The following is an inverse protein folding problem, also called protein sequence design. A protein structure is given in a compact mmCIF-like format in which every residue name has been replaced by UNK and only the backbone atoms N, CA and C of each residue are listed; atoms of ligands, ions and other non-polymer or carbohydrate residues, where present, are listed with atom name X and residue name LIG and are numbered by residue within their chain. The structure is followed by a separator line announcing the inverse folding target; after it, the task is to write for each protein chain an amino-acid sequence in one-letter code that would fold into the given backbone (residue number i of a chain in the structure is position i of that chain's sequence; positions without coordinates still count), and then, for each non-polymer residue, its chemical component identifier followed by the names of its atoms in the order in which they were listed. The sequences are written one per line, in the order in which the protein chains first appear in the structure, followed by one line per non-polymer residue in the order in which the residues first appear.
data_IF_127544516749
#
_entry.id   IF_127544516749
#
_cell.length_a   1.000
_cell.length_b   1.000
_cell.length_c   1.000
_cell.angle_alpha   90.00
_cell.angle_beta   90.00
_cell.angle_gamma   90.00
#
_symmetry.space_group_name_H-M   'P 1'
#
loop_
_entity.id
_entity.type
_entity.pdbx_description
1 polymer ?
#
# COMPACT_ATOMS: atom_id res chain seq x y z
N UNK A 1 5.75 45.83 32.88
CA UNK A 1 4.95 44.76 31.81
C UNK A 1 6.44 44.40 30.86
N UNK A 2 7.19 44.16 30.82
CA UNK A 2 8.31 43.36 30.04
C UNK A 2 8.46 41.98 30.69
N UNK A 3 8.81 42.03 31.80
CA UNK A 3 8.86 40.65 32.41
C UNK A 3 7.79 39.70 32.38
N UNK A 4 6.79 39.84 32.69
CA UNK A 4 5.17 38.94 32.36
C UNK A 4 5.39 38.46 30.91
N UNK A 5 5.24 39.40 29.92
CA UNK A 5 5.25 38.93 28.12
C UNK A 5 6.47 38.15 28.01
N UNK A 6 8.06 38.41 28.51
CA UNK A 6 8.74 37.53 28.77
C UNK A 6 9.09 36.16 29.01
N UNK A 7 8.37 36.04 30.28
CA UNK A 7 7.80 34.78 30.77
C UNK A 7 6.92 33.60 30.23
N UNK A 8 5.79 34.39 29.44
CA UNK A 8 4.89 34.00 28.54
C UNK A 8 5.33 33.07 27.48
N UNK A 9 6.14 33.90 26.37
CA UNK A 9 6.82 33.49 25.76
C UNK A 9 7.95 32.35 26.04
N UNK A 10 8.34 32.48 26.73
CA UNK A 10 9.27 31.22 27.26
C UNK A 10 8.48 30.17 27.92
N UNK A 11 7.36 30.13 28.52
CA UNK A 11 5.85 28.86 28.67
C UNK A 11 5.66 28.43 27.03
N UNK A 12 5.72 29.36 26.13
CA UNK A 12 4.97 28.89 25.14
C UNK A 12 5.98 28.37 24.27
N UNK A 13 6.80 28.39 24.04
CA UNK A 13 8.71 27.51 23.24
C UNK A 13 8.85 26.61 24.19
N UNK A 14 8.65 26.36 25.63
CA UNK A 14 9.01 25.32 26.71
C UNK A 14 7.88 24.22 25.52
N UNK A 15 6.79 24.80 25.98
CA UNK A 15 5.77 23.60 25.42
C UNK A 15 5.52 23.58 24.11
N UNK A 16 5.79 24.04 23.08
CA UNK A 16 5.94 23.95 21.27
C UNK A 16 7.11 22.79 21.61
N UNK A 17 8.47 22.78 22.10
CA UNK A 17 9.70 22.27 22.45
C UNK A 17 9.50 20.99 22.73
N UNK A 18 8.64 21.38 23.81
CA UNK A 18 7.98 19.36 24.61
C UNK A 18 7.06 18.96 23.43
N UNK A 19 6.28 19.69 22.49
CA UNK A 19 5.28 19.26 21.88
C UNK A 19 5.95 18.07 20.31
N UNK A 20 7.44 19.15 20.00
CA UNK A 20 8.16 18.63 18.95
C UNK A 20 9.11 17.57 19.58
N UNK A 21 9.36 17.21 21.08
CA UNK A 21 10.21 16.46 21.37
C UNK A 21 9.38 15.20 21.64
N UNK A 22 8.02 15.26 21.81
CA UNK A 22 7.15 13.87 21.84
C UNK A 22 6.41 13.70 20.70
N UNK A 23 7.33 14.52 19.14
CA UNK A 23 6.67 14.04 18.15
C UNK A 23 7.60 13.18 17.18
N UNK A 24 9.09 13.70 17.89
CA UNK A 24 10.55 13.00 17.37
C UNK A 24 11.11 12.15 18.33
N UNK A 25 10.09 11.37 19.52
CA UNK A 25 10.10 10.50 20.20
C UNK A 25 9.39 9.52 19.41
N UNK A 26 9.78 9.18 17.63
CA UNK A 26 9.66 7.62 17.50
C UNK A 26 9.88 7.07 18.79
N UNK A 27 9.57 5.76 19.01
CA UNK A 27 9.88 4.96 19.78
C UNK A 27 10.58 4.08 19.30
N UNK A 28 12.05 3.97 19.67
CA UNK A 28 13.27 3.29 19.39
C UNK A 28 13.15 2.61 18.38
N UNK A 29 13.44 2.73 17.01
CA UNK A 29 13.44 1.71 15.62
C UNK A 29 14.05 0.63 16.12
N UNK A 30 14.75 0.22 16.87
CA UNK A 30 14.74 -1.01 17.86
C UNK A 30 13.72 -1.54 18.14
N UNK A 31 13.23 -0.91 18.96
CA UNK A 31 11.64 -1.91 19.87
C UNK A 31 10.57 -2.13 18.67
N UNK A 32 10.44 -1.39 17.62
CA UNK A 32 9.78 -1.51 16.81
C UNK A 32 10.07 -2.46 16.06
N UNK A 33 11.24 -3.34 15.43
CA UNK A 33 11.83 -4.13 14.84
C UNK A 33 11.82 -5.11 15.99
N UNK A 34 12.26 -4.92 17.26
CA UNK A 34 11.97 -6.33 17.86
C UNK A 34 10.29 -6.61 18.06
N UNK A 35 9.32 -5.52 18.32
CA UNK A 35 8.20 -6.25 18.23
C UNK A 35 7.75 -6.44 17.15
N UNK A 36 8.19 -6.17 15.52
CA UNK A 36 7.88 -7.13 14.11
C UNK A 36 8.17 -8.24 14.09
N UNK A 37 9.47 -8.18 15.26
CA UNK A 37 9.98 -9.76 14.86
C UNK A 37 9.60 -10.92 16.27
N UNK A 38 8.60 -10.28 17.21
CA UNK A 38 8.15 -11.10 18.00
C UNK A 38 6.50 -11.38 18.04
N UNK A 39 6.03 -10.53 17.01
CA UNK A 39 4.24 -10.84 16.39
C UNK A 39 4.50 -11.74 15.76
N UNK A 40 5.83 -11.36 14.52
CA UNK A 40 5.54 -12.65 13.49
C UNK A 40 5.45 -13.78 13.69
N UNK A 41 4.15 -14.57 13.73
CA UNK A 41 4.45 -16.10 13.65
C UNK A 41 4.35 -16.74 12.24
N UNK A 42 5.71 -17.39 11.94
CA UNK A 42 5.61 -18.61 11.14
C UNK A 42 5.81 -17.83 9.90
N UNK A 43 7.33 -18.14 8.94
CA UNK A 43 7.57 -18.49 7.86
C UNK A 43 8.47 -19.75 8.69
N UNK A 44 8.42 -21.11 7.62
CA UNK A 44 8.80 -22.19 8.52
C UNK A 44 10.34 -22.60 8.19
N UNK A 45 11.21 -21.32 7.97
CA UNK A 45 12.79 -21.23 7.38
C UNK A 45 13.18 -20.09 8.12
N UNK A 46 14.48 -19.89 8.98
CA UNK A 46 14.82 -19.07 9.60
C UNK A 46 16.09 -18.69 8.74
N UNK A 47 16.26 -18.90 7.43
CA UNK A 47 16.64 -18.18 6.45
C UNK A 47 15.66 -16.63 6.24
N UNK A 48 14.66 -16.77 5.92
CA UNK A 48 13.40 -15.58 5.78
C UNK A 48 13.63 -14.94 6.80
N UNK A 49 13.92 -15.16 8.55
CA UNK A 49 13.41 -14.19 9.60
C UNK A 49 14.76 -13.74 9.18
N UNK A 50 15.94 -13.94 8.86
CA UNK A 50 17.70 -13.73 8.89
C UNK A 50 17.27 -12.53 7.93
N UNK A 51 17.03 -12.70 6.90
CA UNK A 51 17.00 -11.72 5.51
C UNK A 51 16.12 -10.96 5.85
N UNK A 52 14.72 -11.07 6.47
CA UNK A 52 14.20 -9.34 6.88
C UNK A 52 14.79 -8.88 8.06
N UNK A 53 15.47 -9.66 8.75
CA UNK A 53 16.33 -8.80 9.91
C UNK A 53 17.22 -8.03 9.03
N UNK A 54 18.07 -8.33 8.03
CA UNK A 54 18.88 -7.90 8.17
C UNK A 54 18.72 -6.57 7.06
N UNK A 55 17.68 -6.85 5.93
CA UNK A 55 17.17 -5.64 5.54
C UNK A 55 16.45 -4.76 6.45
N UNK A 56 15.75 -4.22 7.14
CA UNK A 56 15.40 -3.85 7.95
C UNK A 56 16.29 -3.14 9.31
N UNK A 57 17.55 -3.71 9.60
CA UNK A 57 18.78 -3.18 9.89
C UNK A 57 19.83 -2.33 8.55
N UNK A 58 19.71 -2.90 7.88
CA UNK A 58 20.32 -1.50 6.71
C UNK A 58 19.34 -0.24 6.37
N UNK A 59 18.25 -0.50 6.58
CA UNK A 59 17.11 0.60 6.56
C UNK A 59 17.32 1.46 7.69
N UNK A 60 17.51 1.08 9.18
CA UNK A 60 17.88 1.87 10.55
C UNK A 60 18.80 2.81 9.78
N UNK A 61 20.26 1.94 9.37
CA UNK A 61 21.44 2.43 9.15
C UNK A 61 21.18 3.78 8.14
N UNK A 62 20.05 3.83 6.95
CA UNK A 62 20.34 4.56 6.02
C UNK A 62 19.40 5.96 6.40
N UNK A 63 18.60 5.65 7.61
CA UNK A 63 17.71 6.28 8.02
C UNK A 63 18.70 7.60 9.52
N UNK A 64 19.80 6.90 9.49
CA UNK A 64 21.01 7.59 10.93
C UNK A 64 21.82 8.13 9.99
N UNK A 65 21.41 9.82 10.27
CA UNK A 65 22.49 10.68 9.81
C UNK A 65 23.97 10.48 10.02
N UNK A 66 25.47 9.81 9.70
CA UNK A 66 26.64 9.82 10.64
C UNK A 66 26.95 11.30 10.70
N UNK A 67 27.56 11.78 12.13
CA UNK A 67 27.51 12.59 12.26
C UNK A 67 29.46 13.08 11.91
N UNK A 68 30.06 11.73 11.14
CA UNK A 68 31.44 11.84 11.02
C UNK A 68 32.16 11.47 9.59
N UNK A 69 32.18 12.91 8.99
CA UNK A 69 33.45 13.01 7.83
C UNK A 69 32.75 14.22 7.20
N UNK A 70 33.60 15.14 7.74
CA UNK A 70 33.48 16.51 6.91
C UNK A 70 34.91 17.21 6.67
N UNK A 71 35.70 16.96 5.45
CA UNK A 71 36.52 17.98 4.86
C UNK A 71 36.81 17.05 3.42
N UNK A 72 36.34 17.84 2.77
CA UNK A 72 36.59 17.98 1.48
C UNK A 72 37.92 17.30 0.69
N UNK A 73 37.47 17.09 -0.60
CA UNK A 73 38.42 17.90 -1.79
C UNK A 73 37.57 17.75 -2.89
N UNK A 74 37.86 19.17 -3.75
CA UNK A 74 37.54 19.36 -4.97
C UNK A 74 38.30 18.63 -6.30
N UNK A 75 37.75 18.16 -7.04
CA UNK A 75 38.31 18.81 -8.32
C UNK A 75 37.41 18.36 -9.68
N UNK A 76 37.24 19.07 -9.91
CA UNK A 76 36.20 19.49 -12.09
C UNK A 76 36.65 18.56 -12.66
N UNK A 77 35.52 18.69 -14.10
CA UNK A 77 35.17 18.40 -15.59
C UNK A 77 34.99 17.12 -16.23
N UNK A 78 34.33 16.95 -16.87
CA UNK A 78 34.61 17.93 -18.09
C UNK A 78 32.64 17.51 -18.72
N UNK A 79 31.95 18.67 -19.31
CA UNK A 79 31.03 19.09 -20.54
C UNK A 79 30.29 17.71 -21.01
N UNK A 80 29.17 17.95 -21.56
CA UNK A 80 27.87 18.61 -21.90
C UNK A 80 26.77 17.93 -22.14
N UNK A 81 25.55 18.09 -23.17
CA UNK A 81 24.33 18.33 -22.24
C UNK A 81 23.40 17.67 -23.39
N UNK A 82 22.29 17.22 -22.93
CA UNK A 82 20.58 16.99 -23.34
C UNK A 82 19.97 16.68 -22.84
N UNK A 83 18.83 17.43 -22.82
CA UNK A 83 17.44 17.61 -22.65
C UNK A 83 16.68 17.05 -21.17
N UNK A 84 16.00 18.34 -20.55
CA UNK A 84 15.17 18.30 -19.90
C UNK A 84 13.82 17.90 -20.37
N UNK A 85 13.68 16.40 -20.09
CA UNK A 85 12.14 16.23 -20.37
C UNK A 85 11.54 15.83 -19.08
N UNK A 86 11.16 17.28 -18.27
CA UNK A 86 9.88 17.72 -17.38
C UNK A 86 8.46 17.19 -18.25
N UNK A 87 8.48 15.78 -18.74
CA UNK A 87 7.05 14.84 -19.26
C UNK A 87 6.28 15.39 -17.48
N UNK A 88 5.62 16.56 -17.80
CA UNK A 88 4.49 16.80 -16.95
C UNK A 88 3.21 15.93 -17.39
N UNK A 89 3.52 14.14 -16.73
CA UNK A 89 2.52 13.71 -16.68
C UNK A 89 1.40 14.98 -15.99
N UNK A 90 0.79 15.30 -16.75
CA UNK A 90 -0.90 15.97 -15.93
C UNK A 90 -1.31 15.02 -15.11
N UNK A 91 -1.25 15.47 -13.55
CA UNK A 91 -2.01 14.95 -12.43
C UNK A 91 -3.47 15.26 -13.02
N UNK A 92 -4.18 14.38 -13.65
CA UNK A 92 -5.53 14.34 -14.10
C UNK A 92 -6.00 13.42 -12.77
N UNK A 93 -6.48 14.62 -11.74
CA UNK A 93 -6.86 13.89 -10.24
C UNK A 93 -8.48 13.13 -10.37
N UNK A 94 -7.68 11.66 -10.68
CA UNK A 94 -8.50 10.91 -10.48
C UNK A 94 -9.59 10.65 -9.91
N UNK A 95 -10.64 10.58 -10.29
CA UNK A 95 -11.83 10.21 -8.66
C UNK A 95 -11.79 8.76 -8.36
N UNK A 96 -12.14 8.28 -7.15
CA UNK A 96 -11.94 7.06 -7.14
C UNK A 96 -13.06 6.66 -5.97
N UNK A 97 -13.65 5.51 -6.73
CA UNK A 97 -14.98 5.17 -5.97
C UNK A 97 -14.69 3.67 -4.74
N UNK A 98 -15.25 2.97 -3.99
CA UNK A 98 -14.88 2.11 -3.33
C UNK A 98 -16.03 1.49 -3.83
N UNK A 99 -15.70 -0.14 -3.94
CA UNK A 99 -16.65 -0.99 -4.51
C UNK A 99 -16.73 -2.20 -3.66
N UNK A 100 -18.03 -2.59 -3.23
CA UNK A 100 -18.51 -3.43 -2.81
C UNK A 100 -18.49 -4.49 -3.28
N UNK A 101 -17.73 -5.92 -3.49
CA UNK A 101 -17.81 -6.62 -4.74
C UNK A 101 -18.06 -8.56 -3.87
N UNK A 102 -18.51 -9.11 -4.28
CA UNK A 102 -19.36 -10.65 -3.54
C UNK A 102 -18.73 -11.49 -4.70
N UNK A 103 -17.40 -11.99 -4.68
CA UNK A 103 -17.09 -13.00 -5.87
C UNK A 103 -17.09 -14.37 -5.16
N UNK A 104 -17.96 -14.96 -6.03
CA UNK A 104 -18.16 -16.35 -5.63
C UNK A 104 -17.26 -17.61 -7.02
N UNK A 105 -16.60 -18.24 -6.49
CA UNK A 105 -16.04 -19.08 -7.62
C UNK A 105 -16.63 -20.63 -7.37
N UNK A 106 -16.76 -21.45 -8.50
CA UNK A 106 -17.32 -22.48 -8.23
C UNK A 106 -16.41 -23.25 -9.41
N UNK A 107 -17.01 -25.12 -9.20
CA UNK A 107 -16.17 -25.61 -10.31
C UNK A 107 -16.94 -26.36 -11.41
N UNK A 108 -16.83 -26.30 -12.69
CA UNK A 108 -17.71 -26.00 -13.66
C UNK A 108 -18.65 -27.79 -13.54
N UNK A 109 -17.74 -28.68 -12.58
CA UNK A 109 -17.90 -30.12 -12.81
C UNK A 109 -17.64 -30.64 -11.22
N UNK A 110 -18.21 -31.84 -10.61
CA UNK A 110 -18.14 -32.64 -9.36
C UNK A 110 -16.22 -33.38 -8.66
N UNK A 111 -16.00 -33.19 -10.78
CA UNK A 111 -14.58 -33.73 -10.02
C UNK A 111 -13.31 -32.44 -9.94
N UNK A 112 -13.26 -31.55 -10.19
CA UNK A 112 -12.41 -30.18 -10.11
C UNK A 112 -13.02 -30.06 -8.50
N UNK A 113 -11.57 -30.00 -8.27
CA UNK A 113 -11.09 -29.18 -6.96
C UNK A 113 -10.05 -28.22 -6.75
N UNK A 114 -10.32 -27.32 -7.94
CA UNK A 114 -9.75 -25.63 -7.68
C UNK A 114 -10.03 -24.61 -7.51
N UNK A 115 -11.53 -24.58 -6.69
CA UNK A 115 -11.89 -23.57 -6.48
C UNK A 115 -11.12 -22.37 -5.54
N UNK A 116 -10.38 -23.15 -4.33
CA UNK A 116 -9.59 -22.10 -3.81
C UNK A 116 -8.54 -21.55 -4.67
N UNK A 117 -7.66 -22.49 -5.33
CA UNK A 117 -6.46 -22.17 -6.29
C UNK A 117 -7.32 -20.53 -6.96
N UNK A 118 -8.44 -21.01 -7.39
CA UNK A 118 -8.78 -20.24 -8.94
C UNK A 118 -8.93 -18.54 -8.18
N UNK A 119 -9.51 -18.75 -6.80
CA UNK A 119 -10.05 -17.60 -5.81
C UNK A 119 -8.10 -16.89 -5.23
N UNK A 120 -7.65 -17.92 -5.01
CA UNK A 120 -6.06 -17.05 -4.84
C UNK A 120 -5.66 -16.94 -5.97
N UNK A 121 -5.81 -16.76 -7.00
CA UNK A 121 -5.33 -16.46 -8.53
C UNK A 121 -6.16 -15.14 -9.16
N UNK A 122 -7.12 -15.35 -8.80
CA UNK A 122 -7.82 -13.60 -8.88
C UNK A 122 -7.66 -12.96 -8.19
N UNK A 123 -7.22 -13.25 -6.58
CA UNK A 123 -7.09 -12.28 -5.94
C UNK A 123 -5.34 -11.25 -6.21
N UNK A 124 -4.60 -12.71 -6.70
CA UNK A 124 -3.24 -11.84 -7.09
C UNK A 124 -3.19 -11.26 -8.14
N UNK A 125 -3.77 -11.58 -9.45
CA UNK A 125 -3.74 -11.64 -10.30
C UNK A 125 -4.87 -10.19 -11.26
N UNK A 126 -6.24 -10.17 -10.22
CA UNK A 126 -7.07 -9.35 -11.14
C UNK A 126 -7.20 -8.05 -9.70
N UNK A 127 -7.75 -9.02 -8.40
CA UNK A 127 -7.77 -7.83 -7.40
C UNK A 127 -6.51 -7.00 -6.67
N UNK A 128 -5.52 -7.84 -6.58
CA UNK A 128 -4.32 -6.99 -5.94
C UNK A 128 -4.27 -5.57 -6.88
N UNK A 129 -4.66 -5.38 -8.26
CA UNK A 129 -4.51 -3.65 -8.67
C UNK A 129 -5.31 -2.74 -8.65
N UNK A 130 -6.66 -3.15 -7.23
CA UNK A 130 -7.53 -2.36 -6.53
C UNK A 130 -7.29 -1.95 -5.33
N UNK A 131 -6.13 -2.65 -4.71
CA UNK A 131 -6.27 -2.41 -3.38
C UNK A 131 -7.15 -3.27 -2.59
N UNK A 132 -7.30 -4.36 -3.16
CA UNK A 132 -8.34 -5.16 -2.50
C UNK A 132 -7.75 -5.65 -0.99
N UNK A 133 -9.01 -5.39 -0.14
CA UNK A 133 -9.26 -6.34 1.20
C UNK A 133 -10.66 -7.03 1.34
N UNK A 134 -10.15 -8.23 1.71
CA UNK A 134 -11.37 -9.10 2.69
C UNK A 134 -12.41 -8.36 3.73
N UNK A 135 -13.58 -8.89 3.54
CA UNK A 135 -14.17 -7.14 4.57
C UNK A 135 -14.00 -9.01 5.61
N UNK A 136 -13.84 -10.22 5.55
CA UNK A 136 -13.71 -11.54 6.85
C UNK A 136 -12.54 -12.16 5.50
N UNK A 137 -11.98 -12.92 6.57
CA UNK A 137 -10.93 -13.74 6.45
C UNK A 137 -11.46 -15.07 5.68
N UNK A 138 -12.30 -15.64 5.33
CA UNK A 138 -12.66 -16.96 4.92
C UNK A 138 -14.29 -16.72 3.87
N UNK A 139 -14.18 -15.04 3.83
CA UNK A 139 -15.40 -14.46 2.80
C UNK A 139 -15.35 -14.43 1.35
N UNK A 140 -16.17 -14.30 0.47
CA UNK A 140 -16.22 -14.33 -0.77
C UNK A 140 -16.14 -12.70 -1.22
N UNK A 141 -16.66 -11.56 -0.12
CA UNK A 141 -16.70 -10.15 -0.24
C UNK A 141 -15.49 -9.61 0.36
N UNK A 142 -15.08 -8.29 -0.83
CA UNK A 142 -14.21 -7.54 -0.75
C UNK A 142 -14.13 -5.86 -1.05
N UNK A 143 -13.52 -5.43 -0.35
CA UNK A 143 -14.10 -3.62 -0.90
C UNK A 143 -12.65 -3.76 -1.93
N UNK A 144 -12.67 -3.00 -2.96
CA UNK A 144 -11.71 -2.67 -3.95
C UNK A 144 -11.46 -0.90 -4.32
N UNK A 145 -10.80 -0.18 -4.36
CA UNK A 145 -11.05 1.13 -4.84
C UNK A 145 -10.67 1.12 -6.59
N UNK A 146 -11.63 1.85 -7.05
CA UNK A 146 -11.27 1.89 -8.81
C UNK A 146 -10.78 3.37 -8.41
N UNK A 147 -9.68 3.98 -9.34
CA UNK A 147 -9.36 5.21 -9.86
C UNK A 147 -10.12 5.94 -10.97
N UNK A 148 -10.71 6.53 -11.41
CA UNK A 148 -11.64 6.65 -12.69
C UNK A 148 -11.83 8.41 -12.93
N UNK A 149 -11.81 8.53 -14.66
CA UNK A 149 -11.62 9.91 -14.86
C UNK A 149 -13.67 10.58 -15.28
N UNK A 150 -14.67 9.64 -15.47
CA UNK A 150 -15.72 9.37 -15.24
C UNK A 150 -16.65 8.17 -15.76
N UNK A 151 -17.90 8.73 -15.25
CA UNK A 151 -18.76 7.11 -15.04
C UNK A 151 -18.66 6.65 -16.20
N UNK A 152 -18.53 6.15 -17.47
CA UNK A 152 -18.15 5.38 -18.59
C UNK A 152 -16.89 4.58 -18.19
N UNK A 153 -15.99 5.25 -17.92
CA UNK A 153 -14.38 4.87 -17.62
C UNK A 153 -14.73 4.02 -16.48
N UNK A 154 -15.25 4.53 -15.28
CA UNK A 154 -15.73 3.25 -13.70
C UNK A 154 -16.42 2.39 -14.56
N UNK A 155 -17.42 2.31 -15.57
CA UNK A 155 -18.49 1.27 -15.62
C UNK A 155 -17.35 0.24 -16.52
N UNK A 156 -17.06 0.66 -17.15
CA UNK A 156 -15.81 -0.19 -18.16
C UNK A 156 -14.25 -0.67 -17.31
N UNK A 157 -13.88 0.13 -16.34
CA UNK A 157 -12.92 -0.86 -15.74
C UNK A 157 -14.13 -1.87 -14.86
N UNK A 158 -14.91 -1.92 -14.40
CA UNK A 158 -16.16 -2.54 -13.51
C UNK A 158 -15.78 -4.06 -14.39
N UNK A 159 -16.59 -3.58 -15.34
CA UNK A 159 -16.42 -4.57 -16.67
C UNK A 159 -15.66 -5.86 -17.30
N UNK A 160 -14.52 -4.91 -17.07
CA UNK A 160 -12.95 -5.59 -17.47
C UNK A 160 -12.75 -6.09 -16.41
N UNK A 161 -12.96 -5.92 -15.50
CA UNK A 161 -12.13 -6.73 -13.97
C UNK A 161 -13.15 -7.72 -13.57
N UNK A 162 -14.44 -7.79 -14.24
CA UNK A 162 -15.50 -8.96 -14.39
C UNK A 162 -14.62 -9.97 -15.28
N UNK A 163 -14.70 -9.67 -16.87
CA UNK A 163 -14.16 -10.71 -17.91
C UNK A 163 -12.62 -11.05 -17.39
N UNK A 164 -11.79 -10.08 -16.59
CA UNK A 164 -10.21 -10.63 -16.41
C UNK A 164 -10.69 -11.93 -15.53
N UNK A 165 -11.10 -11.92 -14.31
CA UNK A 165 -11.58 -12.81 -13.59
C UNK A 165 -12.51 -14.04 -13.60
N UNK A 166 -13.47 -13.87 -15.08
CA UNK A 166 -13.88 -14.94 -15.36
C UNK A 166 -12.94 -15.91 -15.92
N UNK A 167 -12.40 -15.12 -17.10
CA UNK A 167 -11.17 -15.78 -18.19
C UNK A 167 -10.36 -16.66 -16.93
N UNK A 168 -9.76 -15.88 -15.83
CA UNK A 168 -8.83 -16.63 -14.99
C UNK A 168 -9.83 -17.58 -14.57
N UNK A 169 -10.51 -17.92 -14.23
CA UNK A 169 -11.66 -19.22 -13.87
C UNK A 169 -11.32 -20.04 -15.03
N UNK A 170 -12.31 -19.97 -16.11
CA UNK A 170 -11.94 -20.80 -16.88
C UNK A 170 -11.12 -21.24 -17.46
N UNK A 171 -9.85 -20.92 -17.22
CA UNK A 171 -8.81 -21.14 -17.61
C UNK A 171 -8.05 -22.59 -16.55
N UNK A 172 -9.02 -22.72 -15.52
CA UNK A 172 -9.20 -23.66 -14.95
C UNK A 172 -10.35 -24.58 -13.95
N UNK A 173 -11.22 -24.59 -15.49
CA UNK A 173 -12.91 -25.04 -15.49
C UNK A 173 -13.42 -24.63 -14.25
N UNK A 174 -13.28 -23.48 -13.79
CA UNK A 174 -14.31 -23.26 -12.96
C UNK A 174 -15.03 -21.87 -13.60
N UNK A 175 -16.54 -21.56 -12.81
CA UNK A 175 -16.71 -20.62 -13.50
C UNK A 175 -17.05 -19.41 -11.94
N UNK A 176 -17.29 -18.06 -12.22
CA UNK A 176 -17.91 -17.03 -11.21
C UNK A 176 -18.86 -16.76 -11.29
N UNK A 177 -19.34 -16.34 -10.16
CA UNK A 177 -20.52 -15.16 -9.71
C UNK A 177 -20.16 -14.23 -9.27
N UNK A 178 -20.66 -13.16 -9.46
CA UNK A 178 -19.72 -11.94 -9.27
C UNK A 178 -21.11 -10.44 -9.56
N UNK A 179 -20.94 -9.86 -8.14
CA UNK A 179 -21.92 -8.70 -8.22
C UNK A 179 -21.19 -7.18 -7.11
N UNK A 180 -21.55 -6.64 -7.91
CA UNK A 180 -20.68 -4.97 -7.17
C UNK A 180 -21.45 -4.26 -7.11
N UNK A 181 -21.32 -3.55 -6.17
CA UNK A 181 -22.06 -2.48 -5.61
C UNK A 181 -20.66 -1.06 -4.92
N UNK A 182 -21.48 -0.35 -5.52
CA UNK A 182 -20.86 0.99 -5.41
C UNK A 182 -20.96 1.97 -3.95
N UNK A 183 -20.33 1.94 -2.73
CA UNK A 183 -20.62 2.42 -1.51
C UNK A 183 -21.10 3.91 -1.62
N UNK A 184 -22.30 3.69 -1.04
CA UNK A 184 -22.62 5.59 -0.98
C UNK A 184 -23.66 5.68 -2.05
N UNK A 185 -23.84 4.72 -2.90
CA UNK A 185 -24.40 4.94 -4.21
C UNK A 185 -25.55 3.91 -4.32
N UNK A 186 -26.29 4.09 -5.55
CA UNK A 186 -27.24 2.98 -5.35
C UNK A 186 -27.07 2.70 -6.60
N UNK A 187 -25.69 2.76 -6.92
CA UNK A 187 -24.71 1.95 -8.49
C UNK A 187 -24.52 0.65 -8.02
N UNK A 188 -24.82 -0.37 -9.20
CA UNK A 188 -24.66 -2.13 -9.03
C UNK A 188 -24.28 -2.12 -10.55
N UNK A 189 -23.39 -3.51 -10.62
CA UNK A 189 -22.96 -3.92 -11.54
C UNK A 189 -22.62 -5.62 -11.34
#
# INVERSE_FOLDING_TARGET
MSAVRQELQNKLQINTEKKLHNKISVTDYQAIRDRILQEWRVSKRTESKARIAQALDAFIAELTPTPASTQASIQNQTVAPLVNQAKLEEEVVKQSAQIRLWLRVENNNKFIRRKKKVREHIERFCLSFYNAQKTTPNGCEYIITIPYENDEDLDKQVYDLFRDMDSHADMDYCFIEVDAHEIGTDRSW
#
